data_IF_844969555004
#
_entry.id   IF_844969555004
#
_cell.length_a   1.000
_cell.length_b   1.000
_cell.length_c   1.000
_cell.angle_alpha   90.00
_cell.angle_beta   90.00
_cell.angle_gamma   90.00
#
_symmetry.space_group_name_H-M   'P 1'
#
loop_
_entity.id
_entity.type
_entity.pdbx_description
1 polymer ?
#
# COMPACT_ATOMS: atom_id res chain seq x y z
N UNK A 1 -7.81 6.49 25.97
CA UNK A 1 -9.19 5.81 25.24
C UNK A 1 -9.06 5.52 23.55
N UNK A 2 -9.41 4.19 23.38
CA UNK A 2 -9.52 3.64 21.89
C UNK A 2 -10.05 4.31 20.65
N UNK A 3 -9.20 4.73 20.04
CA UNK A 3 -10.04 4.64 18.57
C UNK A 3 -11.01 3.03 17.43
N UNK A 4 -11.69 3.43 17.07
CA UNK A 4 -12.87 2.39 16.79
C UNK A 4 -12.52 2.66 14.95
N UNK A 5 -12.61 1.77 14.32
CA UNK A 5 -12.56 1.75 12.85
C UNK A 5 -13.34 0.87 12.49
N UNK A 6 -14.67 1.70 11.66
CA UNK A 6 -15.37 0.66 11.05
C UNK A 6 -15.14 0.30 9.79
N UNK A 7 -14.97 -1.36 9.32
CA UNK A 7 -14.68 -1.48 8.20
C UNK A 7 -16.27 -1.95 7.32
N UNK A 8 -15.68 -2.08 5.94
CA UNK A 8 -17.20 -2.14 5.02
C UNK A 8 -17.59 -3.02 5.01
N UNK A 9 -16.95 -4.15 5.66
CA UNK A 9 -17.86 -5.35 5.83
C UNK A 9 -19.02 -5.49 7.90
N UNK A 10 -18.98 -4.46 7.96
CA UNK A 10 -19.59 -3.71 8.88
C UNK A 10 -18.64 -4.30 10.64
N UNK A 11 -17.95 -4.92 10.51
CA UNK A 11 -16.92 -5.48 11.36
C UNK A 11 -16.08 -4.11 12.03
N UNK A 12 -15.84 -4.13 13.62
CA UNK A 12 -15.35 -2.96 14.05
C UNK A 12 -13.85 -3.10 14.46
N UNK A 13 -12.91 -2.71 14.36
CA UNK A 13 -11.49 -3.06 14.89
C UNK A 13 -11.41 -1.43 15.73
N UNK A 14 -10.70 -1.84 17.16
CA UNK A 14 -9.96 -1.15 17.83
C UNK A 14 -8.61 -0.92 17.45
N UNK A 15 -8.34 0.41 17.72
CA UNK A 15 -6.86 0.86 17.16
C UNK A 15 -6.90 1.38 18.74
N UNK A 16 -5.93 0.89 19.45
CA UNK A 16 -5.11 1.53 20.52
C UNK A 16 -4.02 0.60 20.60
N UNK A 17 -3.18 0.84 21.34
CA UNK A 17 -1.30 0.10 21.78
C UNK A 17 -0.54 1.36 21.74
N UNK A 18 -0.37 2.28 20.75
CA UNK A 18 0.83 2.92 20.54
C UNK A 18 0.56 4.44 21.46
N UNK A 19 1.49 4.56 22.65
CA UNK A 19 1.62 5.86 23.46
C UNK A 19 3.08 6.43 22.66
N UNK A 20 2.75 7.71 22.13
CA UNK A 20 4.11 8.81 21.60
C UNK A 20 4.70 9.03 23.20
N UNK A 21 5.65 8.57 23.19
CA UNK A 21 6.85 9.39 24.09
C UNK A 21 8.14 9.83 23.27
N UNK A 22 8.21 11.44 23.73
CA UNK A 22 9.67 11.66 23.40
C UNK A 22 10.63 11.08 23.62
N UNK A 23 11.61 11.32 22.26
CA UNK A 23 12.92 10.96 22.70
C UNK A 23 14.13 11.26 24.31
N UNK A 24 14.27 10.30 24.97
CA UNK A 24 15.35 11.11 26.12
C UNK A 24 16.64 12.13 24.89
N UNK A 25 16.63 12.56 26.44
CA UNK A 25 18.12 13.89 26.35
C UNK A 25 19.13 12.65 25.18
N UNK A 26 20.01 12.77 24.45
CA UNK A 26 21.15 12.29 23.99
C UNK A 26 20.66 11.03 23.13
N UNK A 27 19.17 10.71 22.79
CA UNK A 27 18.88 10.15 21.69
C UNK A 27 20.10 9.84 20.71
N UNK A 28 20.72 8.71 20.18
CA UNK A 28 21.31 9.09 18.93
C UNK A 28 20.46 9.19 17.51
N UNK A 29 20.52 10.28 16.64
CA UNK A 29 19.85 10.28 15.85
C UNK A 29 20.70 9.92 14.39
N UNK A 30 19.59 9.40 13.45
CA UNK A 30 20.02 8.52 12.12
C UNK A 30 20.84 9.76 11.52
N UNK A 31 22.16 9.26 10.83
CA UNK A 31 22.69 9.94 9.82
C UNK A 31 23.01 9.82 8.56
N UNK A 32 22.60 8.78 8.24
CA UNK A 32 22.60 8.11 6.75
C UNK A 32 24.24 8.28 6.11
N UNK A 33 25.35 8.32 6.99
CA UNK A 33 26.22 7.95 6.07
C UNK A 33 26.70 6.66 5.62
N UNK A 34 26.24 6.05 5.53
CA UNK A 34 26.43 4.58 5.22
C UNK A 34 26.83 4.74 3.23
N UNK A 35 25.17 5.26 2.86
CA UNK A 35 25.20 5.33 1.31
C UNK A 35 26.00 6.55 1.00
N UNK A 36 26.73 7.32 1.74
CA UNK A 36 27.90 8.53 1.41
C UNK A 36 27.33 9.35 -0.05
N UNK A 37 27.69 9.07 -0.86
CA UNK A 37 27.32 10.36 -1.67
C UNK A 37 26.26 9.70 -3.12
N UNK A 38 26.13 7.84 -2.80
CA UNK A 38 25.25 7.60 -3.87
C UNK A 38 24.13 8.02 -3.88
N UNK A 39 23.31 8.53 -5.38
CA UNK A 39 21.94 8.28 -5.88
C UNK A 39 21.14 7.36 -4.42
N UNK A 40 19.63 7.40 -3.93
CA UNK A 40 19.16 6.81 -3.92
C UNK A 40 18.65 5.84 -5.13
N UNK A 41 17.97 4.75 -5.29
CA UNK A 41 17.34 4.39 -5.97
C UNK A 41 15.99 4.38 -5.82
N UNK A 42 15.13 4.82 -7.10
CA UNK A 42 13.64 5.30 -6.91
C UNK A 42 12.66 3.86 -6.71
N UNK A 43 12.69 2.93 -6.02
CA UNK A 43 12.49 1.74 -5.44
C UNK A 43 13.57 0.99 -4.27
N UNK A 44 12.61 0.56 -2.92
CA UNK A 44 13.07 -0.16 -2.42
C UNK A 44 12.11 -1.03 -1.64
N UNK A 45 12.28 -2.30 -1.42
CA UNK A 45 11.49 -2.99 -1.61
C UNK A 45 12.11 -4.83 -0.53
N UNK A 46 12.12 -4.48 1.37
CA UNK A 46 12.71 -5.07 2.11
C UNK A 46 11.71 -6.08 2.26
N UNK A 47 10.60 -6.62 1.80
CA UNK A 47 9.45 -7.37 1.83
C UNK A 47 10.20 -9.17 1.94
N UNK A 48 10.88 -9.31 0.77
CA UNK A 48 11.61 -10.85 0.29
C UNK A 48 11.83 -11.07 2.13
N UNK A 49 12.58 -10.52 2.88
CA UNK A 49 13.95 -10.76 3.90
C UNK A 49 12.26 -10.20 5.53
N UNK A 50 11.38 -10.56 5.29
CA UNK A 50 10.16 -10.44 6.65
C UNK A 50 10.18 -11.54 6.88
N UNK A 51 9.62 -11.95 7.98
CA UNK A 51 8.63 -12.95 7.90
C UNK A 51 6.87 -12.73 7.68
N UNK A 52 6.16 -13.85 8.01
CA UNK A 52 5.03 -13.83 7.57
C UNK A 52 3.89 -12.85 8.18
N UNK A 53 2.84 -12.15 7.68
CA UNK A 53 2.31 -11.04 8.18
C UNK A 53 2.11 -11.83 9.81
N UNK A 54 1.97 -11.27 10.81
CA UNK A 54 1.17 -10.65 12.22
C UNK A 54 0.10 -10.20 12.17
N UNK A 55 -1.12 -11.37 13.45
CA UNK A 55 -2.02 -10.48 13.62
C UNK A 55 -2.22 -10.08 15.12
N UNK A 56 -2.39 -9.03 15.60
CA UNK A 56 -2.94 -8.77 17.23
C UNK A 56 -3.84 -9.34 17.67
N UNK A 57 -4.71 -8.93 17.10
CA UNK A 57 -6.39 -9.84 17.11
C UNK A 57 -7.09 -8.99 18.22
N UNK A 58 -7.18 -9.13 19.25
CA UNK A 58 -7.70 -7.87 20.12
C UNK A 58 -7.31 -7.01 21.27
N UNK A 59 -5.46 -7.34 21.57
CA UNK A 59 -4.94 -6.89 22.14
C UNK A 59 -4.44 -5.69 21.48
N UNK A 60 -3.48 -4.66 22.43
CA UNK A 60 -3.04 -3.13 22.02
C UNK A 60 -1.48 -3.33 22.17
N UNK A 61 -1.36 -4.45 21.02
CA UNK A 61 0.11 -4.59 21.00
C UNK A 61 0.49 -4.11 19.81
N UNK A 62 -0.18 -3.49 19.34
CA UNK A 62 0.97 -2.75 17.89
C UNK A 62 2.26 -2.38 18.01
N UNK A 63 2.73 -1.89 19.14
CA UNK A 63 4.09 -1.43 19.49
C UNK A 63 4.78 -2.67 19.19
N UNK A 64 4.59 -4.07 20.35
CA UNK A 64 5.75 -5.32 20.00
C UNK A 64 5.66 -6.21 18.44
N UNK A 65 4.34 -5.99 18.03
CA UNK A 65 4.34 -6.30 16.88
C UNK A 65 5.38 -5.76 15.65
N UNK A 66 5.30 -4.76 15.63
CA UNK A 66 5.99 -3.49 14.56
C UNK A 66 7.78 -3.99 15.29
N UNK A 67 7.66 -3.90 16.66
CA UNK A 67 9.18 -4.04 17.04
C UNK A 67 9.45 -5.60 16.42
N UNK A 68 8.59 -6.56 16.70
CA UNK A 68 8.80 -8.32 16.59
C UNK A 68 9.25 -8.20 14.93
N UNK A 69 8.44 -7.64 14.41
CA UNK A 69 9.12 -7.14 12.55
C UNK A 69 10.11 -7.04 12.29
N UNK A 70 10.81 -5.83 12.66
CA UNK A 70 12.20 -5.67 12.70
C UNK A 70 13.40 -6.33 13.26
N UNK A 71 12.54 -6.95 15.11
CA UNK A 71 13.85 -7.80 15.30
C UNK A 71 13.72 -8.89 14.75
N UNK A 72 13.16 -10.07 13.67
CA UNK A 72 12.81 -10.94 12.81
C UNK A 72 13.69 -10.59 11.90
N UNK A 73 13.53 -9.16 10.81
CA UNK A 73 14.31 -9.07 10.13
C UNK A 73 16.06 -9.32 10.07
N UNK A 74 16.48 -8.89 11.52
CA UNK A 74 17.21 -8.48 11.74
C UNK A 74 18.16 -9.96 11.66
N UNK A 75 17.40 -10.86 12.64
CA UNK A 75 17.65 -12.17 12.87
C UNK A 75 17.76 -13.13 11.44
N UNK A 76 16.74 -13.19 10.77
CA UNK A 76 16.35 -13.47 9.01
C UNK A 76 18.07 -12.98 8.66
N UNK A 77 18.39 -11.80 8.52
CA UNK A 77 19.44 -11.51 7.94
C UNK A 77 20.65 -11.85 8.83
N UNK A 78 20.69 -12.16 9.86
CA UNK A 78 22.33 -12.45 10.67
C UNK A 78 22.17 -14.34 10.73
N UNK A 79 21.04 -15.11 10.83
CA UNK A 79 20.72 -16.06 11.61
C UNK A 79 20.27 -17.19 10.19
N UNK A 80 19.96 -16.75 9.21
CA UNK A 80 19.36 -17.48 7.62
C UNK A 80 18.47 -18.65 8.20
N UNK A 81 18.89 -19.78 8.35
CA UNK A 81 18.33 -20.44 8.05
C UNK A 81 17.90 -20.66 9.41
N UNK A 82 18.63 -20.64 10.54
CA UNK A 82 18.15 -20.56 12.11
C UNK A 82 17.75 -19.62 12.71
N UNK A 83 16.57 -18.65 11.80
CA UNK A 83 15.88 -17.97 12.19
C UNK A 83 14.47 -18.26 12.74
N UNK A 84 13.62 -17.48 14.05
CA UNK A 84 12.81 -17.59 13.88
C UNK A 84 11.46 -17.05 14.64
N UNK A 85 10.19 -17.52 14.65
CA UNK A 85 9.47 -16.06 14.82
C UNK A 85 9.53 -15.47 16.25
N UNK A 86 9.15 -14.50 16.75
CA UNK A 86 9.90 -13.59 18.30
C UNK A 86 8.59 -13.59 18.96
N UNK A 87 8.16 -14.28 19.85
CA UNK A 87 7.21 -13.73 20.91
C UNK A 87 6.91 -12.45 21.06
N UNK A 88 5.94 -12.01 20.61
CA UNK A 88 5.00 -10.48 20.42
C UNK A 88 4.73 -10.22 22.05
N UNK A 89 4.20 -11.23 23.06
CA UNK A 89 3.64 -10.84 23.94
C UNK A 89 5.12 -11.04 24.95
N UNK A 90 6.40 -11.04 25.03
CA UNK A 90 7.34 -11.51 25.40
C UNK A 90 8.18 -9.74 25.20
N UNK A 91 7.55 -9.54 24.27
CA UNK A 91 8.16 -7.82 23.82
C UNK A 91 7.38 -6.71 24.42
N UNK A 92 5.96 -7.26 24.46
CA UNK A 92 4.80 -6.29 24.87
C UNK A 92 5.05 -6.31 26.33
N UNK A 93 5.19 -7.75 27.52
CA UNK A 93 4.81 -7.85 28.99
C UNK A 93 5.87 -7.04 29.11
N UNK A 94 7.77 -6.76 28.96
CA UNK A 94 8.69 -5.93 29.28
C UNK A 94 8.74 -4.87 28.82
N UNK A 95 7.73 -4.13 27.27
CA UNK A 95 7.84 -2.88 27.46
C UNK A 95 7.31 -2.01 28.52
N UNK A 96 6.03 -2.99 29.18
CA UNK A 96 4.68 -2.29 29.93
C UNK A 96 5.32 -2.58 31.47
N UNK A 97 6.10 -3.54 31.44
CA UNK A 97 7.19 -3.25 32.64
C UNK A 97 7.83 -2.43 33.05
N UNK A 98 8.44 -1.83 32.08
CA UNK A 98 9.17 -0.50 32.17
C UNK A 98 8.69 0.98 32.56
N UNK A 99 7.30 0.71 32.33
CA UNK A 99 6.27 2.01 33.08
C UNK A 99 5.64 2.37 34.30
N UNK A 100 5.40 0.55 34.18
CA UNK A 100 4.38 0.07 35.39
C UNK A 100 4.37 -1.05 35.96
N UNK A 101 4.59 -1.31 37.56
CA UNK A 101 4.44 -2.42 38.12
C UNK A 101 2.71 -3.32 37.77
N UNK A 102 1.70 -2.49 37.56
CA UNK A 102 0.26 -3.55 37.47
C UNK A 102 0.13 -3.17 36.17
N UNK A 103 0.52 -4.56 35.68
CA UNK A 103 0.86 -4.92 33.88
C UNK A 103 -0.81 -5.03 33.54
N UNK A 104 -1.19 -4.41 32.50
CA UNK A 104 -2.71 -4.41 31.80
C UNK A 104 -2.32 -4.10 30.05
N UNK A 105 -3.04 -4.39 29.62
CA UNK A 105 -3.40 -4.12 28.08
C UNK A 105 -3.87 -2.86 27.66
N UNK A 106 -2.93 -1.85 27.89
CA UNK A 106 -3.64 -0.82 27.26
C UNK A 106 -2.32 -0.17 26.78
N UNK A 107 -1.49 -0.60 26.18
CA UNK A 107 -0.55 -0.35 24.84
C UNK A 107 1.24 0.06 25.37
N UNK A 108 1.51 0.19 24.92
CA UNK A 108 3.12 0.69 25.61
C UNK A 108 3.61 1.51 24.43
N UNK A 109 4.99 1.95 24.68
CA UNK A 109 5.98 3.02 24.30
C UNK A 109 6.81 2.35 23.60
N UNK A 110 7.24 2.95 21.86
CA UNK A 110 8.13 2.65 20.78
C UNK A 110 9.28 1.98 21.83
N UNK A 111 10.04 3.11 22.17
CA UNK A 111 11.41 3.32 22.80
C UNK A 111 11.41 2.24 24.74
N UNK A 112 10.72 2.25 24.71
CA UNK A 112 10.18 0.46 26.03
C UNK A 112 10.62 -0.44 25.76
N UNK A 113 9.82 -0.87 24.21
CA UNK A 113 10.05 -2.07 23.83
C UNK A 113 11.27 -2.27 23.33
N UNK A 114 12.20 -0.90 22.50
CA UNK A 114 13.17 -1.43 22.24
C UNK A 114 14.16 -1.24 23.32
N UNK A 115 14.02 -0.86 24.81
CA UNK A 115 14.82 -0.72 25.68
C UNK A 115 14.98 -2.25 25.85
N UNK A 116 13.28 -3.00 25.97
CA UNK A 116 13.54 -4.38 26.38
C UNK A 116 14.39 -5.32 25.61
N UNK A 117 13.82 -4.98 24.71
CA UNK A 117 15.06 -6.22 23.80
C UNK A 117 16.56 -5.45 23.72
N UNK A 118 16.83 -4.77 24.22
CA UNK A 118 18.59 -4.15 24.88
C UNK A 118 18.73 -5.11 25.81
N UNK A 119 17.80 -5.13 26.48
CA UNK A 119 17.96 -5.53 28.22
C UNK A 119 17.94 -7.09 28.26
N UNK A 120 16.91 -7.13 27.49
CA UNK A 120 16.75 -9.20 27.59
C UNK A 120 16.95 -10.05 26.39
N UNK A 121 16.58 -8.91 24.95
CA UNK A 121 16.68 -9.47 23.91
C UNK A 121 15.19 -9.91 23.37
N UNK A 122 14.79 -11.22 22.71
CA UNK A 122 13.21 -11.78 22.62
C UNK A 122 13.09 -12.93 22.15
N UNK A 123 12.70 -13.86 23.14
CA UNK A 123 12.31 -15.33 22.92
C UNK A 123 11.54 -15.93 21.53
N UNK A 124 11.81 -17.50 21.19
CA UNK A 124 10.11 -17.60 20.40
C UNK A 124 9.07 -17.90 20.73
N UNK A 125 8.20 -17.60 19.73
CA UNK A 125 7.16 -17.80 19.58
C UNK A 125 6.50 -19.06 20.14
N UNK A 126 7.26 -20.01 19.80
CA UNK A 126 6.77 -20.98 20.33
C UNK A 126 6.91 -21.50 21.70
N UNK A 127 7.60 -20.72 22.40
CA UNK A 127 8.45 -20.58 23.71
C UNK A 127 7.50 -19.48 25.13
N UNK A 128 7.12 -18.95 24.42
CA UNK A 128 6.39 -17.67 24.88
C UNK A 128 4.90 -17.54 23.94
N UNK A 129 3.91 -18.31 23.52
CA UNK A 129 3.47 -18.06 22.25
C UNK A 129 1.95 -16.95 22.27
N UNK A 130 1.56 -16.48 21.65
CA UNK A 130 0.34 -15.27 21.30
C UNK A 130 -0.80 -16.04 21.72
N UNK A 131 -0.94 -15.90 23.22
CA UNK A 131 -2.35 -16.00 23.73
C UNK A 131 -2.47 -15.22 24.48
N UNK A 132 -4.40 -14.18 24.23
CA UNK A 132 -4.85 -13.36 24.40
C UNK A 132 -4.61 -13.22 26.32
N UNK A 133 -5.25 -14.84 26.58
CA UNK A 133 -5.97 -14.91 27.73
C UNK A 133 -4.43 -14.84 28.96
N UNK A 134 -2.91 -14.60 28.46
CA UNK A 134 -1.80 -14.39 28.88
C UNK A 134 -0.91 -12.67 28.73
N UNK A 135 -1.53 -12.22 28.04
CA UNK A 135 -1.62 -11.11 27.42
C UNK A 135 -0.60 -10.05 28.51
N UNK A 136 -1.09 -10.09 29.86
CA UNK A 136 -0.78 -9.39 31.34
C UNK A 136 0.41 -9.82 32.07
N UNK A 137 0.44 -11.67 31.78
CA UNK A 137 1.36 -12.42 32.78
C UNK A 137 2.84 -12.29 32.41
N UNK A 138 3.81 -12.20 33.08
CA UNK A 138 5.24 -11.96 33.21
C UNK A 138 5.82 -13.87 33.04
N UNK A 139 6.10 -13.64 31.35
CA UNK A 139 7.15 -14.83 30.77
C UNK A 139 7.85 -15.61 31.39
N UNK A 140 7.88 -16.63 31.38
CA UNK A 140 8.91 -17.84 32.17
C UNK A 140 10.27 -17.41 32.12
N UNK A 141 11.00 -18.20 33.13
CA UNK A 141 12.27 -17.99 33.59
C UNK A 141 13.23 -18.18 32.39
N UNK A 142 12.52 -19.79 32.09
CA UNK A 142 12.98 -19.93 30.24
C UNK A 142 12.73 -19.16 28.99
N UNK A 143 11.67 -17.95 29.13
CA UNK A 143 11.75 -17.61 27.82
C UNK A 143 12.56 -16.38 28.35
N UNK A 144 12.80 -15.80 29.63
CA UNK A 144 14.44 -14.90 29.55
C UNK A 144 15.51 -15.09 28.89
N UNK A 145 16.05 -16.62 29.70
CA UNK A 145 17.17 -17.18 29.00
C UNK A 145 17.54 -17.63 27.77
N UNK A 146 16.43 -18.44 27.08
CA UNK A 146 16.49 -18.10 25.57
C UNK A 146 16.48 -16.92 24.56
N UNK A 147 15.91 -15.86 25.58
CA UNK A 147 15.68 -14.56 24.62
C UNK A 147 17.11 -13.38 25.09
N UNK A 148 18.07 -13.96 25.65
CA UNK A 148 19.82 -13.63 25.61
C UNK A 148 20.02 -14.08 25.11
N UNK A 149 19.79 -15.08 24.01
CA UNK A 149 20.83 -15.56 22.95
C UNK A 149 20.85 -14.36 21.87
N UNK A 150 19.68 -13.41 21.40
CA UNK A 150 20.03 -12.18 20.75
C UNK A 150 19.44 -10.99 21.35
N UNK A 151 20.65 -10.05 21.76
CA UNK A 151 20.31 -8.79 21.90
C UNK A 151 20.71 -7.58 20.65
N UNK A 152 20.04 -6.98 21.01
CA UNK A 152 20.03 -5.42 20.03
C UNK A 152 21.11 -5.00 20.51
N UNK A 153 22.01 -3.79 19.77
CA UNK A 153 23.13 -3.62 20.63
C UNK A 153 22.85 -1.70 20.25
N UNK A 154 22.47 -1.31 19.26
CA UNK A 154 22.39 0.15 19.33
C UNK A 154 20.70 0.59 18.07
N UNK A 155 20.46 1.54 18.31
CA UNK A 155 19.00 2.21 17.90
C UNK A 155 19.56 3.71 17.56
N UNK A 156 18.86 3.87 16.97
CA UNK A 156 18.71 5.49 16.42
C UNK A 156 17.19 6.23 15.93
N UNK A 157 17.05 7.00 16.44
CA UNK A 157 16.35 7.69 15.88
C UNK A 157 15.84 8.33 14.63
N UNK A 158 15.18 8.01 13.52
CA UNK A 158 14.79 8.65 12.25
C UNK A 158 14.12 10.11 12.55
N UNK A 159 14.64 11.02 11.91
CA UNK A 159 13.90 12.38 11.83
C UNK A 159 12.74 11.89 10.99
N UNK A 160 11.04 12.70 11.00
CA UNK A 160 10.32 12.44 10.06
C UNK A 160 10.65 13.65 8.48
N UNK A 161 11.74 12.92 7.83
CA UNK A 161 12.59 13.70 6.42
C UNK A 161 12.49 12.68 5.68
N UNK A 162 11.50 12.92 4.40
CA UNK A 162 11.92 12.48 2.87
C UNK A 162 13.09 11.69 2.99
N UNK A 163 14.12 12.32 3.02
CA UNK A 163 15.05 11.87 2.27
C UNK A 163 15.97 10.90 3.39
N UNK A 164 15.84 11.05 4.38
CA UNK A 164 16.65 10.02 5.51
C UNK A 164 15.49 9.10 5.68
N UNK A 165 14.53 8.73 5.93
CA UNK A 165 14.01 7.53 5.48
C UNK A 165 14.15 6.92 4.50
N UNK A 166 14.49 7.24 3.07
CA UNK A 166 14.54 6.79 2.09
C UNK A 166 16.17 6.05 1.75
N UNK A 167 16.29 6.74 2.86
CA UNK A 167 18.37 6.60 2.63
C UNK A 167 18.10 5.60 3.90
N UNK A 168 17.27 5.36 4.52
CA UNK A 168 17.58 4.61 5.70
C UNK A 168 17.09 3.29 5.52
N UNK A 169 16.28 3.25 4.72
CA UNK A 169 15.19 2.06 3.89
C UNK A 169 16.61 1.48 2.60
N UNK A 170 17.19 2.42 1.98
CA UNK A 170 18.22 1.80 0.77
C UNK A 170 19.14 1.29 1.35
N UNK A 171 19.82 1.84 2.86
CA UNK A 171 20.69 1.27 3.72
C UNK A 171 20.28 -0.07 4.36
N UNK A 172 18.70 -0.81 4.14
CA UNK A 172 18.43 -2.02 4.30
C UNK A 172 17.98 -2.40 6.02
N UNK A 173 17.48 -1.04 6.60
CA UNK A 173 16.79 -0.61 7.97
C UNK A 173 15.43 -0.58 7.78
N UNK A 174 14.56 -1.70 8.14
CA UNK A 174 13.33 -1.52 8.43
C UNK A 174 13.09 -0.06 9.42
N UNK A 175 11.91 0.97 9.46
CA UNK A 175 11.79 1.85 10.79
C UNK A 175 10.24 1.20 11.17
N UNK A 176 10.73 1.49 12.85
CA UNK A 176 9.71 1.13 13.39
C UNK A 176 9.16 2.80 13.70
N UNK A 177 8.02 2.76 13.46
CA UNK A 177 7.22 4.42 13.26
C UNK A 177 5.56 4.28 14.31
N UNK A 178 5.58 5.74 15.25
CA UNK A 178 4.49 5.33 15.47
C UNK A 178 3.66 6.55 14.43
N UNK A 179 2.59 6.22 14.33
CA UNK A 179 1.64 7.35 13.52
C UNK A 179 -0.08 7.15 14.12
N UNK A 180 -0.63 8.42 13.93
CA UNK A 180 -2.00 8.68 14.20
C UNK A 180 -2.61 8.25 13.20
N UNK A 181 -3.40 7.27 13.11
CA UNK A 181 -4.44 6.84 12.63
C UNK A 181 -6.04 7.56 12.34
N UNK A 182 -6.74 8.10 10.95
CA UNK A 182 -7.71 8.24 10.70
C UNK A 182 -9.08 7.36 10.24
N UNK A 183 -10.04 8.18 10.27
CA UNK A 183 -11.37 6.62 9.70
C UNK A 183 -10.92 6.40 8.45
N UNK A 184 -10.45 7.73 7.54
CA UNK A 184 -9.87 7.17 6.05
C UNK A 184 -9.07 6.51 5.80
N UNK A 185 -8.24 5.87 6.69
CA UNK A 185 -6.94 4.31 7.07
C UNK A 185 -7.57 3.16 6.33
N UNK A 186 -9.05 3.18 6.89
CA UNK A 186 -9.47 1.44 6.06
C UNK A 186 -10.75 1.90 5.22
N UNK A 187 -10.88 2.87 4.84
CA UNK A 187 -11.68 3.52 3.55
C UNK A 187 -10.51 3.18 2.15
N UNK A 188 -10.20 1.84 2.42
CA UNK A 188 -9.12 2.57 1.24
C UNK A 188 -10.02 1.93 -0.02
N UNK A 189 -9.61 2.39 -0.76
CA UNK A 189 -10.29 2.04 -2.29
C UNK A 189 -9.71 0.91 -3.26
N UNK A 190 -8.26 0.67 -2.82
CA UNK A 190 -7.79 -0.11 -3.04
C UNK A 190 -6.90 -0.91 -1.94
N UNK A 191 -7.03 -2.47 -2.07
CA UNK A 191 -6.52 -2.72 -0.64
C UNK A 191 -4.75 -2.76 -0.41
N UNK A 192 -5.03 -2.14 1.00
CA UNK A 192 -4.06 -1.62 0.88
C UNK A 192 -3.20 -0.16 1.04
N UNK A 193 -3.70 0.17 -0.51
CA UNK A 193 -3.44 1.90 -0.42
C UNK A 193 -4.43 3.20 0.02
N UNK A 194 -3.65 3.71 1.20
CA UNK A 194 -4.15 4.49 2.19
C UNK A 194 -4.02 5.84 1.75
N UNK A 195 -5.67 6.63 1.69
CA UNK A 195 -6.06 7.65 1.41
C UNK A 195 -5.30 8.62 2.40
N UNK A 196 -5.51 10.37 2.01
CA UNK A 196 -4.99 11.11 2.86
C UNK A 196 -5.94 11.44 3.52
N UNK A 197 -6.09 11.42 4.84
CA UNK A 197 -6.85 12.28 5.80
C UNK A 197 -6.70 13.70 5.20
N UNK A 198 -8.84 13.97 5.32
CA UNK A 198 -8.82 14.88 5.24
C UNK A 198 -8.92 16.16 6.44
N UNK A 199 -8.82 17.56 5.98
CA UNK A 199 -9.11 18.37 7.11
C UNK A 199 -10.23 18.76 8.13
N UNK A 200 -11.32 18.13 7.59
CA UNK A 200 -12.32 17.72 8.20
C UNK A 200 -12.18 16.36 8.96
N UNK A 201 -11.30 15.66 8.95
CA UNK A 201 -11.28 14.43 9.70
C UNK A 201 -10.44 14.99 11.26
N UNK A 202 -11.48 15.58 11.76
CA UNK A 202 -10.03 16.00 12.89
C UNK A 202 -9.46 15.14 13.65
N UNK A 203 -8.34 15.38 14.06
CA UNK A 203 -7.28 14.42 14.41
C UNK A 203 -7.95 14.86 15.90
N UNK A 204 -9.13 13.35 16.40
CA UNK A 204 -9.74 13.77 17.86
C UNK A 204 -8.63 14.12 18.78
N UNK A 205 -8.31 14.67 19.10
CA UNK A 205 -7.18 15.35 19.78
C UNK A 205 -6.91 14.33 20.74
N UNK A 206 -5.82 13.19 20.56
CA UNK A 206 -5.30 12.02 22.03
C UNK A 206 -5.90 10.71 21.74
N UNK A 207 -6.04 10.05 19.89
CA UNK A 207 -6.73 8.68 20.48
C UNK A 207 -6.58 7.28 19.24
N UNK A 208 -5.85 7.90 17.93
CA UNK A 208 -6.03 7.28 17.34
C UNK A 208 -4.45 6.35 16.96
N UNK A 209 -3.86 6.49 17.89
CA UNK A 209 -2.26 6.32 17.79
C UNK A 209 -2.23 4.67 16.92
N UNK A 210 -1.27 3.97 16.45
CA UNK A 210 -0.93 2.98 16.03
C UNK A 210 0.58 3.11 15.43
N UNK A 211 0.51 1.68 15.84
CA UNK A 211 2.89 1.46 15.51
C UNK A 211 2.55 0.67 14.46
N UNK A 212 3.42 0.33 13.68
CA UNK A 212 3.60 -0.22 12.45
C UNK A 212 5.27 -0.40 11.75
N UNK A 213 5.68 -1.10 10.67
CA UNK A 213 7.17 -1.00 10.13
C UNK A 213 7.27 -0.60 8.93
N UNK A 214 8.01 0.33 8.68
CA UNK A 214 7.99 0.34 7.24
C UNK A 214 8.86 -0.01 7.04
N UNK A 215 8.88 -0.55 5.48
CA UNK A 215 10.24 -1.61 4.65
C UNK A 215 10.48 -1.56 3.52
N UNK A 216 9.87 -0.22 2.87
CA UNK A 216 10.23 0.17 1.77
C UNK A 216 9.33 1.52 1.21
N UNK A 217 9.62 1.71 0.04
CA UNK A 217 9.54 2.74 -0.80
C UNK A 217 9.26 2.65 -1.99
N UNK A 218 8.41 3.45 -2.99
CA UNK A 218 7.99 3.54 -4.29
C UNK A 218 8.22 5.17 -4.96
N UNK A 219 9.49 5.82 -5.66
CA UNK A 219 8.63 7.09 -6.29
C UNK A 219 7.32 6.99 -7.01
N UNK A 220 7.46 6.45 -7.90
CA UNK A 220 7.02 5.92 -9.11
C UNK A 220 5.28 6.22 -8.54
N UNK A 221 4.94 5.70 -7.04
CA UNK A 221 3.61 5.70 -6.51
C UNK A 221 3.47 6.64 -5.20
N UNK A 222 4.67 7.62 -5.09
CA UNK A 222 4.79 8.08 -3.91
C UNK A 222 4.65 8.12 -2.42
N UNK A 223 4.96 6.47 -2.60
CA UNK A 223 4.25 6.13 -1.40
C UNK A 223 5.18 5.12 -0.54
N UNK A 224 5.55 5.00 0.84
CA UNK A 224 6.08 3.78 1.51
C UNK A 224 5.34 2.37 1.66
N UNK A 225 6.34 1.91 1.67
CA UNK A 225 5.89 -0.04 1.77
C UNK A 225 5.58 -0.12 3.01
N UNK A 226 4.43 -0.16 3.85
CA UNK A 226 4.23 -0.64 5.71
C UNK A 226 3.55 -2.13 5.65
N UNK A 227 4.28 -2.29 6.70
CA UNK A 227 4.01 -3.97 7.16
C UNK A 227 2.83 -3.56 8.64
N UNK A 228 2.26 -3.82 8.44
CA UNK A 228 0.86 -3.94 9.56
C UNK A 228 0.64 -5.20 10.20
N UNK A 229 0.56 -5.24 11.44
CA UNK A 229 0.06 -6.22 11.82
C UNK A 229 -1.76 -7.03 12.15
N UNK A 230 -2.36 -6.77 11.49
CA UNK A 230 -3.88 -7.41 11.33
C UNK A 230 -4.08 -8.61 10.76
N UNK A 231 -3.11 -9.29 10.54
CA UNK A 231 -3.75 -10.40 9.93
C UNK A 231 -3.14 -10.15 8.16
N UNK A 232 -2.98 -10.90 7.17
CA UNK A 232 -2.89 -11.15 5.87
C UNK A 232 -4.07 -10.80 4.88
N UNK A 233 -5.46 -10.65 5.38
CA UNK A 233 -6.14 -10.71 4.99
C UNK A 233 -6.85 -9.13 5.22
N UNK A 234 -6.11 -8.13 5.76
CA UNK A 234 -6.57 -6.87 5.70
C UNK A 234 -5.54 -6.33 4.81
N UNK A 235 -5.79 -4.81 4.19
CA UNK A 235 -5.33 -4.52 3.22
C UNK A 235 -4.27 -4.90 1.96
N UNK A 236 -3.24 -5.04 1.51
CA UNK A 236 -2.71 -5.98 0.16
C UNK A 236 -1.89 -7.17 1.14
N UNK A 237 -2.28 -8.39 1.53
CA UNK A 237 -1.72 -9.16 2.05
C UNK A 237 -0.89 -8.97 3.03
N UNK A 238 -1.99 -8.10 4.29
CA UNK A 238 -1.34 -7.46 5.51
C UNK A 238 -0.54 -6.20 5.70
N UNK A 239 0.44 -6.12 4.01
CA UNK A 239 0.94 -4.53 4.01
C UNK A 239 -0.24 -3.07 3.86
N UNK A 240 0.31 -2.01 4.12
CA UNK A 240 -0.76 -0.73 3.04
C UNK A 240 0.72 0.07 2.58
N UNK A 241 -0.18 0.44 2.14
CA UNK A 241 1.27 2.09 0.72
C UNK A 241 0.65 3.23 1.25
N UNK A 242 1.80 3.73 1.83
CA UNK A 242 1.12 5.24 3.30
C UNK A 242 1.67 6.53 2.08
N UNK A 243 1.05 7.37 1.76
CA UNK A 243 1.84 8.85 0.73
C UNK A 243 3.04 9.13 1.78
N UNK A 244 3.88 9.41 0.83
CA UNK A 244 5.17 10.34 1.59
C UNK A 244 4.80 11.35 2.12
N UNK A 245 3.92 12.39 2.01
CA UNK A 245 3.07 13.73 2.45
C UNK A 245 2.23 13.36 4.05
N UNK A 246 1.75 11.99 4.04
CA UNK A 246 1.02 11.45 5.28
C UNK A 246 2.11 11.12 6.03
N UNK A 247 3.24 10.49 6.00
CA UNK A 247 4.18 10.05 7.27
C UNK A 247 5.06 11.16 7.22
N UNK A 248 5.13 11.87 6.36
CA UNK A 248 6.42 12.37 6.98
C UNK A 248 5.91 13.96 7.66
N UNK A 249 4.40 14.39 7.76
CA UNK A 249 3.97 15.15 8.10
C UNK A 249 4.12 15.10 9.83
N UNK A 250 4.50 16.42 10.33
CA UNK A 250 4.68 16.65 11.84
C UNK A 250 3.09 16.32 12.56
N UNK A 251 2.33 16.37 11.71
CA UNK A 251 0.59 16.45 12.19
C UNK A 251 0.28 15.33 12.67
N UNK A 252 0.89 14.18 11.80
CA UNK A 252 0.11 12.92 11.40
C UNK A 252 1.51 12.09 12.29
N UNK A 253 2.53 12.13 12.25
CA UNK A 253 3.76 11.43 12.89
C UNK A 253 5.00 12.20 13.89
N UNK A 254 4.42 12.41 14.80
CA UNK A 254 5.40 12.99 15.80
C UNK A 254 7.14 13.10 16.05
N UNK A 255 7.24 12.40 15.15
CA UNK A 255 8.81 12.02 15.14
C UNK A 255 9.25 10.61 15.92
N UNK A 256 8.18 10.16 16.56
CA UNK A 256 8.37 8.74 17.39
C UNK A 256 8.81 7.12 16.38
N UNK A 257 10.17 7.38 15.79
CA UNK A 257 10.41 6.52 14.91
C UNK A 257 11.94 6.03 14.85
N UNK A 258 11.95 4.47 14.85
CA UNK A 258 13.16 4.44 14.93
C UNK A 258 13.94 3.24 14.28
N UNK A 259 14.95 2.77 14.41
CA UNK A 259 15.48 1.58 13.65
C UNK A 259 16.44 1.07 15.19
N UNK A 260 16.32 -0.50 14.46
CA UNK A 260 17.51 -1.30 15.58
C UNK A 260 18.52 -1.81 14.90
N UNK A 261 19.88 -2.14 15.45
CA UNK A 261 20.49 -2.82 14.84
C UNK A 261 21.43 -3.72 15.97
N UNK A 262 22.23 -4.95 15.24
CA UNK A 262 22.70 -5.15 16.08
C UNK A 262 24.60 -4.51 15.16
N UNK A 263 25.92 -5.15 16.15
CA UNK A 263 27.12 -3.90 16.00
C UNK A 263 27.68 -4.73 14.54
N UNK A 264 27.13 -5.95 14.22
CA UNK A 264 26.98 -6.64 12.77
C UNK A 264 26.41 -5.50 11.28
N UNK A 265 27.23 -4.72 10.76
CA UNK A 265 26.47 -3.79 10.24
C UNK A 265 26.15 -4.82 8.83
N UNK A 266 24.79 -4.72 8.55
CA UNK A 266 23.92 -5.37 7.27
C UNK A 266 24.68 -4.81 6.11
N UNK A 267 25.61 -5.24 4.77
CA UNK A 267 25.98 -4.50 3.85
C UNK A 267 24.39 -4.37 3.53
N UNK A 268 25.05 -3.19 2.29
CA UNK A 268 23.96 -2.67 1.79
C UNK A 268 23.77 -3.96 0.72
N UNK A 269 22.12 -4.00 0.48
CA UNK A 269 21.58 -5.22 -0.35
C UNK A 269 20.90 -4.60 -2.16
N UNK A 270 21.64 -4.42 -2.84
CA UNK A 270 21.23 -3.62 -4.02
C UNK A 270 20.16 -4.20 -4.86
N UNK A 271 19.93 -5.58 -4.26
CA UNK A 271 19.51 -6.61 -4.79
C UNK A 271 17.49 -6.21 -4.22
N UNK A 272 17.45 -5.55 -3.36
CA UNK A 272 16.10 -5.17 -3.06
C UNK A 272 16.14 -3.65 -3.42
N UNK A 273 16.48 -3.16 -4.59
CA UNK A 273 16.10 -2.08 -4.85
C UNK A 273 15.65 -2.12 -6.29
N UNK A 274 15.01 -1.66 -6.82
CA UNK A 274 14.17 -1.68 -7.94
C UNK A 274 14.38 -0.36 -8.72
N UNK A 275 13.93 -0.38 -9.71
CA UNK A 275 13.32 0.27 -11.14
C UNK A 275 12.48 1.55 -10.50
N UNK A 276 11.80 2.55 -11.10
CA UNK A 276 10.75 3.24 -10.83
C UNK A 276 9.11 2.19 -11.72
N UNK A 277 9.35 1.21 -12.02
CA UNK A 277 8.05 0.22 -12.03
C UNK A 277 7.17 0.33 -10.89
N UNK A 278 5.93 0.67 -10.69
CA UNK A 278 5.17 1.01 -9.44
C UNK A 278 4.60 -0.55 -9.24
N UNK A 279 4.61 -0.10 -7.84
CA UNK A 279 4.11 -1.60 -6.54
C UNK A 279 2.26 -1.60 -6.44
N UNK A 280 1.89 -0.88 -6.69
CA UNK A 280 0.13 -0.64 -6.48
C UNK A 280 -0.25 -1.01 -7.48
N UNK A 281 -1.24 -2.29 -7.44
CA UNK A 281 -1.95 -3.50 -8.55
C UNK A 281 -2.24 -2.95 -9.81
N UNK A 282 -1.62 -3.76 -10.89
CA UNK A 282 -2.18 -3.86 -12.30
C UNK A 282 -3.60 -4.07 -12.56
N UNK A 283 -4.40 -4.12 -13.92
CA UNK A 283 -5.61 -4.67 -14.17
C UNK A 283 -5.74 -5.45 -14.16
N UNK A 284 -4.38 -6.93 -13.77
CA UNK A 284 -5.04 -8.68 -13.25
C UNK A 284 -5.47 -8.78 -12.24
N UNK A 285 -5.40 -7.41 -11.05
CA UNK A 285 -5.42 -7.57 -9.75
C UNK A 285 -7.38 -7.28 -9.62
N UNK A 286 -7.32 -6.01 -10.51
CA UNK A 286 -8.98 -5.56 -10.52
C UNK A 286 -9.94 -6.94 -11.13
N UNK A 287 -9.34 -7.73 -12.05
CA UNK A 287 -9.99 -8.72 -12.74
C UNK A 287 -10.65 -9.60 -11.66
N UNK A 288 -9.00 -10.08 -10.87
CA UNK A 288 -9.54 -10.94 -9.38
C UNK A 288 -10.10 -10.39 -8.20
N UNK A 289 -10.12 -9.29 -8.10
CA UNK A 289 -11.21 -9.01 -7.45
C UNK A 289 -12.26 -8.49 -7.12
N UNK A 290 -12.54 -8.43 -8.48
CA UNK A 290 -14.18 -7.99 -8.73
C UNK A 290 -15.01 -9.25 -8.19
N UNK A 291 -16.30 -8.83 -7.97
CA UNK A 291 -17.43 -9.82 -7.38
C UNK A 291 -17.82 -10.83 -8.88
N UNK A 292 -18.38 -11.93 -8.60
CA UNK A 292 -18.64 -12.78 -9.86
C UNK A 292 -19.92 -11.79 -10.73
N UNK A 293 -20.36 -10.96 -9.98
CA UNK A 293 -21.56 -10.33 -10.85
C UNK A 293 -21.24 -9.42 -11.57
N UNK A 294 -20.15 -8.53 -11.36
CA UNK A 294 -18.84 -7.58 -11.75
C UNK A 294 -18.84 -8.05 -12.77
N UNK A 295 -17.80 -9.40 -12.12
CA UNK A 295 -16.56 -10.43 -13.44
C UNK A 295 -17.88 -10.64 -14.73
N UNK A 296 -18.90 -11.15 -14.32
CA UNK A 296 -19.93 -11.35 -15.47
C UNK A 296 -20.26 -10.94 -15.86
N UNK A 297 -20.64 -9.41 -15.92
CA UNK A 297 -21.18 -8.47 -16.46
C UNK A 297 -20.07 -8.23 -17.08
N UNK A 298 -19.05 -7.87 -16.61
CA UNK A 298 -17.56 -7.50 -18.00
C UNK A 298 -18.09 -8.06 -19.18
N UNK A 299 -17.82 -9.86 -18.60
CA UNK A 299 -17.81 -10.67 -19.60
C UNK A 299 -18.48 -10.80 -20.83
N UNK A 300 -19.72 -10.57 -20.11
CA UNK A 300 -21.21 -10.96 -21.04
C UNK A 300 -20.68 -9.35 -22.21
N UNK A 301 -20.38 -7.92 -21.25
CA UNK A 301 -20.32 -6.36 -22.43
C UNK A 301 -18.94 -6.79 -23.19
N UNK A 302 -18.61 -7.64 -23.23
CA UNK A 302 -17.57 -7.94 -24.34
C UNK A 302 -18.19 -8.85 -25.73
N UNK A 303 -19.62 -9.58 -25.72
CA UNK A 303 -20.05 -9.62 -26.30
C UNK A 303 -19.27 -11.38 -27.39
N UNK A 304 -18.82 -11.17 -28.44
CA UNK A 304 -18.70 -11.75 -29.34
C UNK A 304 -17.05 -11.80 -29.58
N UNK A 305 -16.48 -10.95 -28.88
CA UNK A 305 -14.70 -10.82 -28.94
C UNK A 305 -14.84 -10.67 -27.42
N UNK A 306 -13.66 -11.47 -27.24
CA UNK A 306 -13.53 -11.53 -25.28
C UNK A 306 -12.36 -10.92 -25.00
N UNK A 307 -12.43 -10.36 -23.47
CA UNK A 307 -11.72 -9.20 -23.63
C UNK A 307 -9.77 -9.22 -23.61
N UNK A 308 -9.46 -10.44 -23.38
CA UNK A 308 -7.89 -10.66 -23.85
C UNK A 308 -7.82 -10.86 -25.20
N UNK A 309 -8.88 -10.63 -25.78
CA UNK A 309 -8.71 -10.18 -27.53
C UNK A 309 -8.54 -8.60 -27.41
N UNK A 310 -9.29 -7.98 -26.66
CA UNK A 310 -10.21 -6.45 -27.15
C UNK A 310 -8.41 -5.64 -26.55
N UNK A 311 -7.83 -6.19 -25.27
CA UNK A 311 -6.40 -5.89 -24.73
C UNK A 311 -5.17 -5.85 -25.79
N UNK A 312 -5.50 -7.00 -26.36
CA UNK A 312 -4.44 -7.55 -27.56
C UNK A 312 -4.30 -7.14 -28.59
N UNK A 313 -5.41 -6.29 -28.96
CA UNK A 313 -6.15 -5.33 -30.42
C UNK A 313 -5.33 -3.94 -30.04
N UNK A 314 -5.55 -3.86 -29.06
CA UNK A 314 -5.54 -2.20 -28.13
C UNK A 314 -4.44 -1.89 -28.06
N UNK A 315 -2.95 -3.03 -27.53
CA UNK A 315 -1.85 -2.93 -26.88
C UNK A 315 -1.13 -2.66 -28.38
N UNK A 316 -1.40 -3.70 -29.62
CA UNK A 316 -1.21 -3.97 -31.17
C UNK A 316 -1.56 -3.17 -31.97
N UNK A 317 -2.58 -2.25 -31.70
CA UNK A 317 -2.62 -0.80 -32.11
C UNK A 317 -1.99 0.23 -31.75
N UNK A 318 -1.77 0.63 -30.82
CA UNK A 318 -0.54 1.79 -30.09
C UNK A 318 0.55 1.44 -30.07
N UNK A 319 1.15 0.03 -29.96
CA UNK A 319 2.55 -0.27 -30.63
C UNK A 319 2.51 -0.06 -32.44
N UNK A 320 1.12 -0.44 -33.17
CA UNK A 320 1.76 -0.23 -34.79
C UNK A 320 0.63 1.19 -34.91
N UNK A 321 0.68 2.03 -34.04
CA UNK A 321 0.29 3.36 -35.38
C UNK A 321 1.39 4.18 -36.11
N UNK A 322 2.39 3.86 -35.49
CA UNK A 322 3.75 4.72 -36.08
C UNK A 322 3.90 4.09 -37.50
N UNK A 323 3.38 2.71 -37.48
CA UNK A 323 3.38 1.94 -38.69
C UNK A 323 4.50 0.67 -38.72
N UNK A 324 5.10 0.59 -37.92
CA UNK A 324 6.20 -0.72 -37.00
C UNK A 324 5.51 -1.77 -36.18
N UNK A 325 5.68 -2.63 -35.54
CA UNK A 325 5.80 -3.14 -34.67
C UNK A 325 6.88 -3.77 -33.82
N UNK A 326 7.61 -3.51 -33.25
CA UNK A 326 9.40 -3.89 -32.37
C UNK A 326 9.41 -5.42 -31.90
N UNK A 327 10.17 -6.29 -32.04
CA UNK A 327 10.30 -7.41 -31.31
C UNK A 327 10.34 -7.16 -29.53
N UNK A 328 10.70 -5.92 -29.30
CA UNK A 328 10.63 -5.57 -28.12
C UNK A 328 9.23 -5.05 -27.60
N UNK A 329 8.68 -4.58 -28.03
CA UNK A 329 7.04 -4.37 -27.71
C UNK A 329 5.98 -5.44 -28.12
N UNK A 330 5.98 -6.05 -29.02
CA UNK A 330 5.68 -7.50 -28.95
C UNK A 330 6.13 -8.34 -27.67
N UNK A 331 7.40 -8.05 -27.18
CA UNK A 331 7.44 -9.04 -25.97
C UNK A 331 7.03 -8.36 -24.99
N UNK A 332 7.25 -7.17 -24.65
CA UNK A 332 6.21 -6.48 -23.64
C UNK A 332 4.58 -6.73 -23.83
N UNK A 333 4.12 -6.77 -25.04
CA UNK A 333 2.37 -7.07 -24.84
C UNK A 333 2.50 -8.47 -24.74
N UNK A 334 3.36 -9.31 -24.84
CA UNK A 334 3.03 -10.02 -24.76
C UNK A 334 3.23 -11.07 -22.93
N UNK A 335 4.01 -10.42 -22.49
CA UNK A 335 4.03 -10.46 -20.77
C UNK A 335 2.71 -10.23 -19.94
N UNK A 336 2.43 -8.41 -20.29
CA UNK A 336 1.03 -8.07 -19.86
C UNK A 336 0.13 -8.68 -20.16
N UNK A 337 -0.19 -9.61 -21.01
CA UNK A 337 -1.55 -10.43 -21.74
C UNK A 337 -0.78 -11.87 -20.67
N UNK A 338 0.04 -12.37 -20.76
CA UNK A 338 -0.05 -13.18 -19.54
C UNK A 338 -0.44 -12.87 -18.35
N UNK A 339 -0.20 -11.96 -17.94
CA UNK A 339 -0.72 -11.58 -16.17
C UNK A 339 -1.99 -11.42 -16.47
N UNK A 340 -2.78 -10.73 -17.19
CA UNK A 340 -4.38 -11.16 -17.79
C UNK A 340 -4.90 -12.02 -17.68
N UNK A 341 -4.50 -12.79 -18.51
CA UNK A 341 -4.82 -14.37 -19.36
C UNK A 341 -4.58 -15.15 -17.46
N UNK A 342 -3.80 -15.13 -16.83
CA UNK A 342 -3.61 -15.93 -15.40
C UNK A 342 -4.46 -15.43 -14.12
N UNK A 343 -4.61 -14.20 -14.66
CA UNK A 343 -6.11 -13.58 -13.35
C UNK A 343 -7.00 -14.61 -14.05
N UNK A 344 -7.58 -13.86 -15.31
CA UNK A 344 -8.52 -14.56 -15.63
C UNK A 344 -8.47 -16.26 -15.76
N UNK A 345 -7.68 -16.45 -15.09
CA UNK A 345 -7.72 -18.19 -15.31
C UNK A 345 -7.96 -19.23 -16.25
N UNK A 346 -7.10 -18.46 -17.86
CA UNK A 346 -7.08 -19.02 -18.77
C UNK A 346 -5.57 -19.70 -19.63
N UNK A 347 -5.89 -20.66 -19.61
CA UNK A 347 -4.68 -21.10 -19.82
C UNK A 347 -4.42 -21.28 -22.02
N UNK A 348 -4.01 -20.23 -22.08
CA UNK A 348 -3.96 -19.81 -23.40
C UNK A 348 -2.03 -19.40 -23.03
N UNK A 349 -1.48 -19.49 -24.53
CA UNK A 349 -0.22 -18.69 -24.95
C UNK A 349 -0.38 -17.39 -25.21
N UNK A 350 0.30 -16.14 -24.28
CA UNK A 350 0.16 -15.01 -25.14
C UNK A 350 0.15 -14.97 -26.32
N UNK A 351 1.84 -15.50 -26.96
CA UNK A 351 1.99 -15.46 -28.41
C UNK A 351 1.44 -15.84 -29.24
N UNK A 352 0.04 -16.69 -28.94
CA UNK A 352 -0.51 -17.34 -29.78
C UNK A 352 -1.82 -16.27 -29.91
N UNK A 353 -1.63 -15.79 -29.20
CA UNK A 353 -3.20 -14.80 -28.73
C UNK A 353 -2.97 -13.50 -29.63
N UNK A 354 -1.93 -12.80 -29.82
CA UNK A 354 -1.09 -12.10 -30.37
C UNK A 354 -1.42 -12.51 -31.69
N UNK A 355 -0.40 -13.19 -32.12
CA UNK A 355 0.07 -14.20 -33.75
C UNK A 355 -2.09 -13.98 -34.05
N UNK A 356 -2.74 -14.60 -33.44
CA UNK A 356 -4.59 -14.49 -34.11
C UNK A 356 -5.07 -12.94 -34.24
N UNK A 357 -4.25 -11.85 -33.33
CA UNK A 357 -5.13 -10.67 -33.37
C UNK A 357 -5.00 -9.53 -34.25
N UNK A 358 -3.35 -10.00 -34.56
CA UNK A 358 -2.44 -9.22 -35.93
C UNK A 358 -3.78 -9.23 -36.85
N UNK A 359 -4.80 -9.76 -37.13
CA UNK A 359 -5.83 -9.64 -38.39
C UNK A 359 -6.73 -8.64 -38.15
N UNK A 360 -6.57 -8.36 -36.95
CA UNK A 360 -7.98 -6.84 -36.33
C UNK A 360 -6.89 -5.82 -36.13
N UNK A 361 -5.59 -5.57 -36.50
CA UNK A 361 -5.06 -4.26 -36.18
C UNK A 361 -5.36 -3.48 -37.11
N UNK A 362 -6.09 -4.17 -38.46
CA UNK A 362 -6.64 -2.07 -39.35
C UNK A 362 -8.13 -2.26 -39.24
N UNK A 363 -8.75 -2.72 -37.83
CA UNK A 363 -10.09 -2.98 -37.57
C UNK A 363 -10.58 -1.64 -36.54
N UNK A 364 -10.54 -0.38 -37.09
CA UNK A 364 -11.09 0.58 -36.34
C UNK A 364 -12.55 0.61 -35.81
N UNK A 365 -13.30 -0.10 -36.28
CA UNK A 365 -14.60 -0.31 -35.55
C UNK A 365 -14.75 -1.20 -34.18
N UNK A 366 -13.56 -2.39 -34.37
CA UNK A 366 -13.40 -2.96 -33.16
C UNK A 366 -12.32 -2.25 -31.80
N UNK A 367 -11.52 -1.22 -32.47
CA UNK A 367 -11.00 -0.69 -31.33
C UNK A 367 -11.82 0.49 -30.35
N UNK A 368 -12.67 1.22 -31.40
CA UNK A 368 -13.45 2.45 -31.14
C UNK A 368 -14.44 1.50 -29.53
N UNK A 369 -15.03 0.30 -30.09
CA UNK A 369 -15.89 -0.31 -29.69
C UNK A 369 -14.88 -0.96 -27.86
N UNK A 370 -14.35 -1.57 -28.25
CA UNK A 370 -13.22 -1.75 -26.97
C UNK A 370 -12.50 -0.34 -26.16
N UNK A 371 -12.43 0.06 -26.57
CA UNK A 371 -12.13 1.72 -25.87
C UNK A 371 -13.46 2.00 -24.64
N UNK A 372 -14.87 2.10 -25.70
CA UNK A 372 -15.84 2.25 -24.72
C UNK A 372 -16.11 1.55 -24.11
N UNK A 373 -15.96 0.34 -24.16
CA UNK A 373 -16.74 -1.06 -23.32
C UNK A 373 -15.70 -0.86 -22.05
N UNK A 374 -14.26 -0.91 -22.59
CA UNK A 374 -13.17 -0.71 -21.25
C UNK A 374 -13.83 0.62 -20.34
N UNK A 375 -13.72 1.42 -20.76
CA UNK A 375 -14.44 2.83 -20.32
C UNK A 375 -15.59 2.58 -19.32
N UNK A 376 -16.10 2.24 -19.72
CA UNK A 376 -18.11 1.62 -19.09
C UNK A 376 -17.38 0.71 -18.22
N UNK A 377 -16.85 -0.16 -18.14
CA UNK A 377 -16.75 -1.13 -17.10
C UNK A 377 -15.81 -1.49 -16.27
N UNK A 378 -14.83 -1.15 -16.56
CA UNK A 378 -13.29 -0.63 -15.18
C UNK A 378 -13.30 0.43 -14.51
N UNK A 379 -12.70 0.52 -13.52
CA UNK A 379 -12.12 1.52 -12.94
C UNK A 379 -11.64 2.20 -13.03
N UNK A 380 -11.33 3.95 -12.83
CA UNK A 380 -10.54 4.43 -13.92
C UNK A 380 -9.10 4.44 -13.39
N UNK A 381 -8.98 3.46 -12.17
CA UNK A 381 -7.18 2.94 -11.72
C UNK A 381 -7.22 2.12 -12.77
N UNK A 382 -7.94 1.13 -12.97
CA UNK A 382 -7.61 -0.16 -13.78
C UNK A 382 -7.35 0.69 -15.60
N UNK A 383 -8.30 1.75 -15.82
CA UNK A 383 -8.09 2.09 -17.37
C UNK A 383 -6.58 3.05 -16.99
N UNK A 384 -6.25 3.80 -15.65
CA UNK A 384 -4.76 3.93 -15.73
C UNK A 384 -3.93 3.17 -15.91
N UNK A 385 -3.88 1.84 -15.18
CA UNK A 385 -3.22 1.05 -15.13
C UNK A 385 -2.59 0.43 -16.42
N UNK A 386 -3.75 0.28 -17.24
CA UNK A 386 -3.77 -0.35 -18.74
C UNK A 386 -3.26 1.32 -19.40
N UNK A 387 -3.11 2.53 -19.54
CA UNK A 387 -2.47 3.44 -20.05
C UNK A 387 -0.94 3.33 -19.58
N UNK A 388 -0.49 3.15 -18.29
CA UNK A 388 0.56 3.36 -17.97
C UNK A 388 1.60 1.95 -17.96
N UNK A 389 0.73 1.10 -18.71
CA UNK A 389 1.25 -0.45 -19.33
C UNK A 389 1.37 0.01 -20.84
N UNK A 390 0.58 0.42 -21.63
CA UNK A 390 0.63 1.45 -22.98
C UNK A 390 1.76 1.92 -23.22
N UNK A 391 2.15 2.74 -21.83
CA UNK A 391 3.10 3.79 -22.02
C UNK A 391 4.25 2.87 -21.96
N UNK A 392 4.84 2.03 -21.02
CA UNK A 392 6.00 1.05 -21.25
C UNK A 392 6.50 0.53 -22.11
N UNK A 393 5.18 -0.08 -22.69
CA UNK A 393 5.23 -1.25 -24.09
C UNK A 393 6.00 -0.51 -25.43
N UNK A 394 5.10 0.96 -25.93
CA UNK A 394 5.66 1.96 -26.40
C UNK A 394 6.82 2.21 -26.69
N UNK A 395 7.13 2.77 -25.08
CA UNK A 395 8.61 3.46 -25.03
C UNK A 395 9.68 2.28 -25.63
N UNK A 396 9.20 1.42 -25.74
CA UNK A 396 10.52 0.30 -25.23
C UNK A 396 11.51 0.28 -27.08
N UNK A 397 11.26 0.94 -27.72
CA UNK A 397 12.04 1.34 -29.06
C UNK A 397 12.22 2.70 -29.91
N UNK A 398 11.85 3.43 -28.77
CA UNK A 398 11.49 5.07 -28.90
C UNK A 398 10.08 5.49 -29.26
N UNK A 399 9.57 6.11 -28.47
CA UNK A 399 8.48 6.52 -28.35
C UNK A 399 8.38 7.76 -29.66
N UNK A 400 7.31 7.87 -30.56
CA UNK A 400 7.03 8.00 -31.53
C UNK A 400 5.82 9.36 -31.43
N UNK A 401 5.54 10.13 -32.02
CA UNK A 401 4.44 11.27 -32.38
C UNK A 401 3.34 11.03 -32.57
N UNK A 402 3.44 10.32 -33.11
CA UNK A 402 1.54 9.17 -33.45
C UNK A 402 1.51 8.06 -32.15
N UNK A 403 2.70 7.74 -31.61
CA UNK A 403 1.86 6.59 -29.88
C UNK A 403 1.35 7.61 -29.08
N UNK A 404 2.01 8.80 -29.22
CA UNK A 404 2.24 9.91 -27.64
C UNK A 404 1.00 10.61 -28.20
N UNK A 405 0.48 10.43 -29.29
CA UNK A 405 -1.20 11.29 -29.80
C UNK A 405 -2.20 10.51 -29.10
N UNK A 406 -1.68 8.76 -29.69
CA UNK A 406 -2.89 7.88 -29.41
C UNK A 406 -2.65 7.59 -27.53
N UNK A 407 -1.84 7.21 -26.98
CA UNK A 407 -2.15 7.34 -25.43
C UNK A 407 -2.55 8.41 -24.60
N UNK A 408 -2.52 9.76 -25.71
CA UNK A 408 -3.20 11.57 -24.99
C UNK A 408 -4.57 11.01 -25.42
N UNK A 409 -5.19 10.76 -26.61
CA UNK A 409 -6.38 10.61 -27.15
C UNK A 409 -6.82 9.27 -25.98
N UNK A 410 -6.67 8.35 -25.77
CA UNK A 410 -7.06 7.69 -24.36
C UNK A 410 -7.16 8.12 -23.02
N UNK A 411 -6.08 8.78 -22.57
CA UNK A 411 -5.85 10.18 -21.35
C UNK A 411 -7.27 10.74 -21.60
N UNK A 412 -7.66 11.30 -22.39
CA UNK A 412 -8.49 12.34 -22.48
C UNK A 412 -10.13 11.15 -22.40
N UNK A 413 -10.42 10.29 -23.49
CA UNK A 413 -11.32 9.60 -23.59
C UNK A 413 -12.21 8.96 -22.10
N UNK A 414 -10.49 8.19 -21.08
CA UNK A 414 -11.50 7.56 -20.28
C UNK A 414 -11.16 9.01 -18.77
N UNK A 415 -10.46 9.79 -19.50
CA UNK A 415 -10.41 11.22 -17.83
C UNK A 415 -9.61 10.61 -16.96
N UNK A 416 -8.40 10.19 -17.39
CA UNK A 416 -7.28 9.72 -16.19
C UNK A 416 -6.50 10.64 -16.09
N UNK A 417 -6.57 12.03 -16.43
CA UNK A 417 -5.93 13.11 -16.17
C UNK A 417 -7.37 14.27 -15.75
N UNK A 418 -7.03 14.84 -14.29
CA UNK A 418 -7.30 16.34 -14.02
C UNK A 418 -8.77 15.64 -13.05
N UNK A 419 -8.52 15.13 -11.47
CA UNK A 419 -9.22 16.08 -10.80
C UNK A 419 -8.11 17.02 -10.03
N UNK A 420 -8.42 18.02 -10.91
CA UNK A 420 -7.46 19.34 -9.97
C UNK A 420 -8.42 20.91 -10.20
N UNK A 421 -9.13 21.28 -9.94
CA UNK A 421 -9.52 22.75 -9.74
C UNK A 421 -9.62 23.72 -11.03
N UNK A 422 -10.68 23.90 -11.62
CA UNK A 422 -11.03 25.14 -11.86
C UNK A 422 -12.43 25.93 -11.80
N UNK A 423 -12.85 27.21 -11.17
CA UNK A 423 -14.36 27.56 -10.65
C UNK A 423 -15.06 28.02 -12.21
N UNK A 424 -16.04 28.19 -11.98
CA UNK A 424 -16.78 29.32 -12.45
C UNK A 424 -16.86 29.29 -13.54
N UNK A 425 -17.65 29.62 -14.68
CA UNK A 425 -18.95 30.60 -15.32
C UNK A 425 -19.95 29.85 -15.83
N UNK A 426 -21.22 30.92 -15.71
CA UNK A 426 -22.68 31.16 -16.05
C UNK A 426 -23.12 30.76 -17.79
N UNK A 427 -24.39 29.96 -17.55
CA UNK A 427 -25.51 30.47 -18.86
C UNK A 427 -26.38 30.20 -18.45
N UNK A 428 -26.99 31.20 -17.92
CA UNK A 428 -28.26 32.06 -18.04
C UNK A 428 -28.87 31.49 -19.38
N UNK A 429 -30.34 30.61 -19.16
CA UNK A 429 -31.10 31.17 -20.63
C UNK A 429 -32.88 30.86 -19.85
N UNK A 430 -33.46 32.63 -19.79
CA UNK A 430 -34.98 31.93 -18.92
C UNK A 430 -35.44 31.89 -20.19
N UNK A 431 -37.18 31.74 -19.76
CA UNK A 431 -38.09 31.59 -20.75
C UNK A 431 -38.76 30.85 -21.25
N UNK A 432 -39.93 30.26 -21.56
CA UNK A 432 -41.31 31.13 -21.14
C UNK A 432 -42.44 30.11 -21.43
N UNK A 433 -43.68 29.84 -20.50
CA UNK A 433 -44.87 29.58 -21.10
C UNK A 433 -44.94 27.76 -21.11
N UNK A 434 -46.51 28.17 -19.98
CA UNK A 434 -47.31 27.21 -20.52
C UNK A 434 -48.31 27.83 -19.32
N UNK A 435 -49.27 28.65 -20.11
CA UNK A 435 -50.78 28.61 -19.70
C UNK A 435 -51.88 27.70 -19.47
N UNK A 436 -52.52 27.58 -18.35
CA UNK A 436 -54.14 27.18 -18.63
C UNK A 436 -53.95 26.67 -17.55
N UNK A 437 -55.45 26.99 -16.31
CA UNK A 437 -56.25 27.89 -16.98
C UNK A 437 -57.56 28.13 -15.68
N UNK A 438 -58.64 28.96 -16.33
CA UNK A 438 -60.18 28.89 -15.33
C UNK A 438 -60.33 29.16 -13.91
N UNK A 439 -60.77 30.22 -13.47
CA UNK A 439 -61.72 31.43 -12.83
C UNK A 439 -62.71 29.92 -12.96
N UNK A 440 -63.56 30.40 -12.17
CA UNK A 440 -64.34 31.75 -11.52
C UNK A 440 -65.38 30.93 -10.20
N UNK A 441 -65.66 31.22 -9.30
CA UNK A 441 -67.17 31.89 -8.68
C UNK A 441 -67.20 32.16 -6.91
N UNK A 442 -67.47 33.00 -7.15
CA UNK A 442 -67.81 34.13 -5.72
C UNK A 442 -69.25 33.05 -4.96
N UNK A 443 -69.03 33.10 -3.69
CA UNK A 443 -70.35 33.62 -2.82
C UNK A 443 -69.84 33.95 -1.70
N UNK A 444 -70.48 34.95 -0.87
CA UNK A 444 -70.75 35.28 0.91
C UNK A 444 -71.82 34.39 1.84
N UNK A 445 -71.76 34.54 3.10
CA UNK A 445 -72.95 34.36 3.75
C UNK A 445 -73.61 32.68 4.35
N UNK A 446 -72.67 32.50 5.25
CA UNK A 446 -73.38 32.25 6.36
C UNK A 446 -72.95 31.54 7.47
#
# INVERSE_FOLDING_TARGET
MSFIIQRGDGSARRVSGYKFAAPRPGTKKYGGERLGNRALPPKVDLRPYLTTIENQGETNSCVANAVAGAYEYLVKRHLEEDAYDVSRLFIYYNARALERDDIKDEGSIIANAIEGLKEHGACSEETWPFDKETVNEEPSEEAYEEAQQFVIEDTEQVPTNLEAWKRCLAEGYPIIFGISLYKSFDAQRQKGLVPMPTDKEAARGSHGGHAMLCVGYSDADKVFIVRNSWGTNWGDNGYCYIPYRYLISEKHNGGDSWIIRRLETLEVDEDTWGDDSPVIEELSHELADMDEKAYHALLDAMGDVPLETRLAVLFLQAAGVDGDISDEELEGIAEYLGEVLEAMGLRLEPQKVLKHCLRYIENEDLLEETVELLGNHLSKAALAGIVARLEEVVSADDLSEDEESFLDELIELWQVAEDGDEDEDEEEEEDEDDDEDEEDEDEDDR
#
